data_IF_970615674537
#
_entry.id   IF_970615674537
#
_cell.length_a   1.000
_cell.length_b   1.000
_cell.length_c   1.000
_cell.angle_alpha   90.00
_cell.angle_beta   90.00
_cell.angle_gamma   90.00
#
_symmetry.space_group_name_H-M   'P 1'
#
loop_
_entity.id
_entity.type
_entity.pdbx_description
1 polymer ?
#
# COMPACT_ATOMS: atom_id res chain seq x y z
N UNK A 1 2.28 -11.31 -0.24
CA UNK A 1 1.20 -12.62 0.14
C UNK A 1 0.71 -12.59 -1.18
N UNK A 2 0.52 -14.42 -0.91
CA UNK A 2 0.25 -15.61 -2.18
C UNK A 2 -1.11 -15.76 -2.10
N UNK A 3 -1.54 -15.98 -3.23
CA UNK A 3 -2.78 -16.53 -4.18
C UNK A 3 -2.37 -17.84 -4.44
N UNK A 4 -3.20 -18.88 -4.30
CA UNK A 4 -3.11 -19.88 -5.48
C UNK A 4 -4.27 -19.35 -6.91
N UNK A 5 -3.39 -20.24 -8.00
CA UNK A 5 -3.92 -19.70 -9.23
C UNK A 5 -4.22 -21.34 -9.63
N UNK A 6 -5.66 -21.42 -9.97
CA UNK A 6 -5.71 -22.51 -11.29
C UNK A 6 -6.79 -22.39 -12.25
N UNK A 7 -6.23 -22.35 -13.41
CA UNK A 7 -7.79 -22.29 -14.53
C UNK A 7 -8.10 -21.02 -14.32
N UNK A 8 -7.57 -19.69 -13.87
CA UNK A 8 -7.84 -18.51 -14.36
C UNK A 8 -9.34 -18.47 -12.68
N UNK A 9 -9.52 -19.47 -12.21
CA UNK A 9 -9.90 -19.02 -10.56
C UNK A 9 -8.51 -18.70 -9.71
N UNK A 10 -9.21 -18.30 -8.49
CA UNK A 10 -8.31 -17.62 -7.29
C UNK A 10 -8.50 -18.73 -6.06
N UNK A 11 -7.67 -18.99 -5.63
CA UNK A 11 -7.40 -19.73 -4.14
C UNK A 11 -6.95 -18.76 -2.77
N UNK A 12 -7.47 -18.85 -1.84
CA UNK A 12 -6.60 -18.06 -0.65
C UNK A 12 -5.95 -19.53 0.27
N UNK A 13 -4.97 -18.90 0.71
CA UNK A 13 -4.25 -19.80 1.67
C UNK A 13 -5.23 -20.14 3.22
N UNK A 14 -5.77 -20.85 3.21
CA UNK A 14 -6.34 -21.81 4.24
C UNK A 14 -7.85 -21.85 3.92
N UNK A 15 -8.06 -21.94 2.78
CA UNK A 15 -9.53 -22.12 2.11
C UNK A 15 -9.17 -23.63 1.83
N UNK A 16 -10.33 -24.33 1.40
CA UNK A 16 -10.57 -26.11 0.84
C UNK A 16 -10.00 -26.07 -0.72
N UNK A 17 -9.95 -24.90 -1.37
CA UNK A 17 -9.95 -24.58 -2.68
C UNK A 17 -8.47 -24.71 -2.20
N UNK A 18 -7.58 -24.43 -1.88
CA UNK A 18 -6.10 -24.69 -1.14
C UNK A 18 -5.49 -25.91 -1.44
N UNK A 19 -6.40 -26.90 -1.18
CA UNK A 19 -6.54 -28.50 -0.73
C UNK A 19 -6.60 -29.15 -1.90
N UNK A 20 -7.32 -28.39 -2.87
CA UNK A 20 -7.66 -29.09 -4.42
C UNK A 20 -6.76 -29.28 -5.64
N UNK A 21 -6.01 -29.63 -5.61
CA UNK A 21 -5.01 -29.57 -6.86
C UNK A 21 -3.70 -29.74 -7.01
N UNK A 22 -3.49 -30.64 -7.56
CA UNK A 22 -1.98 -30.95 -8.47
C UNK A 22 -1.76 -30.32 -9.54
N UNK A 23 -2.26 -28.90 -10.25
CA UNK A 23 -1.95 -27.94 -11.10
C UNK A 23 -2.07 -27.16 -10.83
N UNK A 24 -2.06 -26.15 -9.47
CA UNK A 24 -2.35 -24.82 -8.97
C UNK A 24 -0.78 -24.60 -8.36
N UNK A 25 -0.59 -23.29 -8.76
CA UNK A 25 0.22 -23.04 -8.40
C UNK A 25 0.44 -21.49 -7.74
N UNK A 26 1.03 -21.63 -6.41
CA UNK A 26 1.36 -19.98 -5.43
C UNK A 26 2.05 -18.86 -6.36
N UNK A 27 1.38 -17.80 -6.29
CA UNK A 27 1.48 -16.86 -7.08
C UNK A 27 1.42 -15.46 -6.02
N UNK A 28 2.85 -14.40 -5.81
CA UNK A 28 2.34 -13.24 -5.26
C UNK A 28 1.40 -12.57 -5.78
N UNK A 29 0.45 -12.18 -4.76
CA UNK A 29 -1.03 -11.08 -5.70
C UNK A 29 -0.25 -10.23 -6.25
N UNK A 30 0.80 -9.38 -6.07
CA UNK A 30 0.68 -8.45 -6.59
C UNK A 30 1.40 -8.94 -8.13
N UNK A 31 2.45 -10.15 -8.63
CA UNK A 31 2.50 -10.36 -9.67
C UNK A 31 1.63 -11.10 -10.58
N UNK A 32 0.78 -11.81 -10.27
CA UNK A 32 -0.58 -12.11 -10.79
C UNK A 32 -1.97 -11.28 -11.36
N UNK A 33 -1.56 -9.91 -11.35
CA UNK A 33 -2.10 -8.49 -12.03
C UNK A 33 -1.87 -9.18 -13.63
N UNK A 34 -1.07 -9.68 -13.91
CA UNK A 34 -0.51 -9.81 -15.37
C UNK A 34 -1.25 -10.84 -15.89
N UNK A 35 -1.92 -12.12 -14.78
CA UNK A 35 -2.00 -13.21 -15.72
C UNK A 35 -3.72 -13.37 -15.33
N UNK A 36 -4.33 -12.38 -14.39
CA UNK A 36 -5.75 -11.99 -14.02
C UNK A 36 -6.39 -11.06 -14.45
N UNK A 37 -5.76 -10.28 -15.58
CA UNK A 37 -6.62 -8.84 -15.55
C UNK A 37 -7.26 -7.89 -14.46
N UNK A 38 -7.63 -6.37 -14.56
CA UNK A 38 -7.87 -6.10 -13.63
C UNK A 38 -8.73 -6.44 -12.91
N UNK A 39 -9.82 -6.83 -13.46
CA UNK A 39 -11.32 -7.08 -13.06
C UNK A 39 -11.18 -7.77 -11.68
N UNK A 40 -10.89 -9.34 -12.37
CA UNK A 40 -10.28 -10.75 -11.32
C UNK A 40 -8.83 -10.62 -10.27
N UNK A 41 -8.42 -9.51 -10.25
CA UNK A 41 -7.08 -9.19 -9.85
C UNK A 41 -7.63 -8.40 -8.66
N UNK A 42 -8.73 -7.35 -8.99
CA UNK A 42 -9.47 -6.65 -7.72
C UNK A 42 -10.38 -7.77 -7.02
N UNK A 43 -11.02 -8.31 -7.27
CA UNK A 43 -11.62 -9.39 -6.57
C UNK A 43 -10.96 -10.22 -5.67
N UNK A 44 -9.70 -10.52 -6.33
CA UNK A 44 -8.87 -11.56 -5.72
C UNK A 44 -8.32 -10.55 -4.89
N UNK A 45 -7.72 -9.56 -4.58
CA UNK A 45 -6.93 -8.81 -3.95
C UNK A 45 -7.91 -7.81 -2.26
N UNK A 46 -9.60 -7.78 -3.35
CA UNK A 46 -10.77 -8.00 -1.90
C UNK A 46 -10.81 -8.93 -1.17
N UNK A 47 -10.83 -9.60 -1.74
CA UNK A 47 -11.14 -11.56 -1.07
C UNK A 47 -9.79 -11.79 -0.11
N UNK A 48 -8.49 -11.62 -0.54
CA UNK A 48 -7.56 -11.86 0.53
C UNK A 48 -7.22 -10.54 1.82
N UNK A 49 -7.78 -9.47 1.32
CA UNK A 49 -7.96 -8.27 2.34
C UNK A 49 -8.60 -8.79 3.22
N UNK A 50 -10.36 -9.10 2.64
CA UNK A 50 -11.20 -9.58 3.70
C UNK A 50 -10.56 -10.75 4.71
N UNK A 51 -10.28 -11.97 3.93
CA UNK A 51 -9.87 -13.03 4.50
C UNK A 51 -8.41 -12.85 5.70
N UNK A 52 -7.67 -11.73 5.67
CA UNK A 52 -6.85 -11.34 6.54
C UNK A 52 -7.32 -10.86 7.46
N UNK A 53 -8.33 -9.78 7.82
CA UNK A 53 -8.86 -8.99 8.06
C UNK A 53 -9.56 -10.00 9.15
N UNK A 54 -10.69 -10.92 9.12
CA UNK A 54 -11.25 -11.81 9.93
C UNK A 54 -10.33 -12.83 10.57
N UNK A 55 -9.19 -13.12 9.93
CA UNK A 55 -8.18 -13.90 10.48
C UNK A 55 -7.38 -13.10 11.28
N UNK A 56 -7.38 -11.94 11.55
CA UNK A 56 -6.50 -11.09 12.17
C UNK A 56 -7.60 -11.08 13.44
N UNK A 57 -8.33 -10.85 13.70
CA UNK A 57 -9.44 -10.07 14.53
C UNK A 57 -10.46 -11.06 15.38
N UNK A 58 -9.80 -11.87 15.78
CA UNK A 58 -10.58 -12.94 16.52
C UNK A 58 -10.67 -12.51 17.76
N UNK A 59 -10.22 -11.83 18.65
CA UNK A 59 -10.48 -11.12 19.87
C UNK A 59 -10.65 -9.65 19.52
N UNK A 60 -11.33 -8.69 20.66
CA UNK A 60 -11.86 -7.76 20.58
C UNK A 60 -10.61 -7.12 21.34
N UNK A 61 -9.89 -5.79 20.71
CA UNK A 61 -8.67 -5.14 21.16
C UNK A 61 -8.89 -4.01 22.05
N UNK A 62 -10.49 -4.21 22.60
CA UNK A 62 -10.51 -3.04 24.05
C UNK A 62 -10.88 -3.86 24.94
N UNK A 63 -11.79 -5.28 25.01
CA UNK A 63 -11.94 -6.16 26.09
C UNK A 63 -11.57 -7.54 26.21
N UNK A 64 -11.34 -7.74 25.20
CA UNK A 64 -10.40 -9.00 25.09
C UNK A 64 -11.49 -10.08 24.62
N UNK A 65 -12.82 -10.11 24.67
CA UNK A 65 -13.59 -10.76 24.06
C UNK A 65 -13.84 -11.47 22.82
N UNK A 66 -14.59 -12.31 22.22
CA UNK A 66 -14.19 -13.22 21.08
C UNK A 66 -15.04 -12.25 19.98
N UNK A 67 -14.81 -12.39 18.95
CA UNK A 67 -14.97 -11.57 17.39
C UNK A 67 -15.62 -12.41 16.89
N UNK A 68 -16.82 -12.30 16.52
CA UNK A 68 -18.01 -13.06 15.52
C UNK A 68 -18.33 -12.13 14.47
N UNK A 69 -18.48 -13.05 13.34
CA UNK A 69 -18.31 -12.54 11.61
C UNK A 69 -19.64 -11.52 11.97
N UNK A 70 -19.60 -10.34 11.51
CA UNK A 70 -20.98 -9.09 11.73
C UNK A 70 -21.83 -9.29 10.08
N UNK A 71 -20.65 -8.95 9.33
CA UNK A 71 -21.03 -8.59 7.85
C UNK A 71 -19.92 -9.09 6.84
N UNK A 72 -20.04 -9.56 5.44
CA UNK A 72 -18.66 -9.62 4.92
C UNK A 72 -17.40 -8.97 5.43
N UNK A 73 -17.60 -7.68 5.51
CA UNK A 73 -16.47 -6.64 5.95
C UNK A 73 -16.51 -5.80 7.39
N UNK A 74 -17.43 -7.18 8.09
CA UNK A 74 -17.07 -6.66 9.76
C UNK A 74 -16.73 -8.09 10.70
N UNK A 75 -16.54 -7.40 11.81
CA UNK A 75 -16.81 -8.52 12.81
C UNK A 75 -16.92 -7.79 14.03
N UNK A 76 -17.64 -8.37 14.82
CA UNK A 76 -18.31 -7.54 16.29
C UNK A 76 -17.96 -8.63 17.48
N UNK A 77 -17.92 -7.90 18.65
CA UNK A 77 -17.39 -8.65 19.57
C UNK A 77 -18.61 -8.91 20.75
N UNK A 78 -18.49 -10.57 20.72
CA UNK A 78 -19.70 -10.54 21.23
C UNK A 78 -19.85 -10.16 22.85
N UNK A 79 -19.25 -9.75 23.65
CA UNK A 79 -18.98 -9.64 25.05
C UNK A 79 -19.49 -8.08 25.34
N UNK A 80 -18.36 -7.25 24.44
CA UNK A 80 -18.96 -5.41 24.49
C UNK A 80 -19.79 -5.20 23.18
N UNK A 81 -19.84 -5.68 22.41
CA UNK A 81 -20.87 -5.27 21.48
C UNK A 81 -19.95 -4.33 20.16
N UNK A 82 -18.57 -3.94 20.46
CA UNK A 82 -17.63 -2.86 19.70
C UNK A 82 -17.98 -3.64 18.33
N UNK A 83 -17.70 -3.45 17.12
CA UNK A 83 -17.94 -3.62 15.75
C UNK A 83 -16.60 -3.08 15.10
N UNK A 84 -16.07 -3.69 14.01
CA UNK A 84 -14.92 -3.25 13.62
C UNK A 84 -14.70 -3.35 12.46
N UNK A 85 -14.18 -2.99 11.23
CA UNK A 85 -14.21 -2.77 9.65
C UNK A 85 -12.35 -3.04 9.33
N UNK A 86 -12.39 -3.21 8.05
CA UNK A 86 -10.68 -3.48 7.60
C UNK A 86 -10.42 -1.69 7.69
N UNK A 87 -9.29 -1.38 8.30
CA UNK A 87 -8.30 -0.22 8.04
C UNK A 87 -8.10 0.22 6.59
N UNK A 88 -7.89 1.18 6.38
CA UNK A 88 -6.80 1.60 4.69
C UNK A 88 -6.10 2.47 5.71
N UNK A 89 -5.04 1.96 4.55
CA UNK A 89 -3.87 2.95 5.06
C UNK A 89 -3.65 4.50 3.87
N UNK A 90 -4.34 5.14 3.78
CA UNK A 90 -4.10 5.95 2.04
C UNK A 90 -2.93 6.08 2.39
N UNK A 91 -2.46 6.23 0.88
CA UNK A 91 -0.71 6.75 0.49
C UNK A 91 -0.80 7.71 -0.45
N UNK A 92 -0.07 8.33 -0.75
CA UNK A 92 0.65 9.13 -1.68
C UNK A 92 1.55 8.70 -2.43
N UNK A 93 1.18 8.97 -3.68
CA UNK A 93 3.02 8.77 -4.66
C UNK A 93 2.84 10.29 -5.43
N UNK A 94 4.09 10.78 -5.33
CA UNK A 94 3.90 12.06 -6.29
C UNK A 94 5.01 12.58 -7.27
N UNK A 95 5.13 13.23 -8.13
CA UNK A 95 5.99 13.03 -9.47
C UNK A 95 6.23 14.56 -8.82
N UNK A 96 7.98 14.63 -8.45
CA UNK A 96 8.40 15.99 -8.32
C UNK A 96 9.04 16.39 -9.34
N UNK A 97 9.11 17.55 -10.10
CA UNK A 97 9.46 18.27 -11.17
C UNK A 97 10.26 19.40 -11.60
N UNK A 98 11.53 19.71 -12.07
CA UNK A 98 11.92 21.10 -12.23
C UNK A 98 12.13 21.67 -13.54
N UNK A 99 12.57 22.22 -14.01
CA UNK A 99 13.12 22.68 -15.51
C UNK A 99 11.99 22.34 -16.76
N UNK A 100 10.64 22.36 -16.15
CA UNK A 100 9.96 23.35 -17.03
C UNK A 100 8.87 21.35 -17.22
N UNK A 101 9.40 20.29 -16.24
CA UNK A 101 9.02 18.85 -16.51
C UNK A 101 10.31 17.85 -16.94
N UNK A 102 11.46 18.85 -17.51
CA UNK A 102 12.65 17.68 -17.58
C UNK A 102 13.44 17.29 -17.16
N UNK A 103 13.69 17.60 -15.39
CA UNK A 103 13.94 16.92 -14.33
C UNK A 103 13.00 16.20 -13.30
N UNK A 104 13.40 15.06 -12.71
CA UNK A 104 12.54 14.45 -11.63
C UNK A 104 13.07 13.87 -10.81
N UNK A 105 12.50 14.07 -9.62
CA UNK A 105 13.15 13.92 -8.28
C UNK A 105 12.92 12.58 -7.95
N UNK A 106 13.78 11.64 -7.78
CA UNK A 106 14.11 10.00 -7.60
C UNK A 106 14.83 9.99 -6.15
N UNK A 107 13.89 9.07 -5.33
CA UNK A 107 14.87 8.72 -3.85
C UNK A 107 14.82 7.31 -4.29
N UNK A 108 16.09 6.96 -3.38
CA UNK A 108 16.61 5.59 -3.01
C UNK A 108 16.81 5.37 -1.91
N UNK A 109 15.49 4.63 -1.56
CA UNK A 109 15.72 3.45 -0.16
C UNK A 109 16.55 2.89 0.49
N UNK A 110 17.02 3.11 1.75
CA UNK A 110 18.00 2.37 2.38
C UNK A 110 17.64 0.31 2.39
N UNK A 111 16.39 0.22 2.05
CA UNK A 111 15.77 -0.84 1.91
C UNK A 111 15.87 -1.33 0.80
N UNK A 112 16.24 -0.93 -0.61
CA UNK A 112 15.93 -1.13 -1.70
C UNK A 112 16.93 -2.40 -1.62
N UNK A 113 17.00 -3.52 -2.72
CA UNK A 113 17.45 -4.30 -3.00
C UNK A 113 18.63 -4.29 -3.72
N UNK A 114 18.42 -3.44 -4.75
CA UNK A 114 18.84 -2.92 -6.05
C UNK A 114 19.27 -1.54 -6.42
N UNK A 115 20.42 -1.58 -6.43
CA UNK A 115 21.48 -0.08 -5.88
C UNK A 115 20.84 0.89 -7.12
N UNK A 116 20.42 -0.09 -8.23
CA UNK A 116 19.99 0.94 -9.50
C UNK A 116 18.43 1.36 -9.68
N UNK A 117 17.60 0.54 -8.41
CA UNK A 117 16.28 1.15 -7.93
C UNK A 117 16.06 2.18 -7.34
N UNK A 118 15.01 2.66 -8.47
CA UNK A 118 14.62 4.41 -7.83
C UNK A 118 13.17 4.90 -7.65
N UNK A 119 12.56 5.41 -6.86
CA UNK A 119 10.98 5.36 -6.72
C UNK A 119 10.89 6.85 -7.11
N UNK A 120 9.90 7.54 -6.88
CA UNK A 120 9.07 8.28 -6.82
C UNK A 120 8.65 8.65 -5.06
N UNK A 121 8.66 9.83 -4.77
CA UNK A 121 8.66 10.51 -3.74
C UNK A 121 7.31 9.78 -3.04
N UNK A 122 7.03 9.30 -1.60
CA UNK A 122 5.73 8.53 -1.68
C UNK A 122 5.51 8.23 -0.41
N UNK A 123 4.51 8.48 0.21
CA UNK A 123 4.50 8.26 1.87
C UNK A 123 2.70 8.04 2.38
N UNK A 124 2.76 7.93 3.88
CA UNK A 124 1.37 7.28 4.01
C UNK A 124 0.63 8.64 4.71
N UNK A 125 -1.00 8.74 4.57
CA UNK A 125 -0.96 9.97 5.13
C UNK A 125 -1.45 9.53 6.53
N UNK A 126 -1.15 10.93 7.20
CA UNK A 126 -1.30 10.78 8.99
C UNK A 126 -2.73 11.10 9.31
N UNK A 127 -2.93 11.15 10.61
CA UNK A 127 -4.39 11.64 10.91
C UNK A 127 -4.31 12.90 11.09
N UNK A 128 -5.34 13.66 10.47
CA UNK A 128 -6.05 14.72 10.30
C UNK A 128 -5.29 15.46 9.18
N UNK A 129 -4.31 14.62 8.19
CA UNK A 129 -3.63 15.42 6.91
C UNK A 129 -4.72 15.28 6.19
N UNK A 130 -4.57 16.61 5.01
CA UNK A 130 -4.72 16.40 3.55
C UNK A 130 -4.25 15.50 2.65
N UNK A 131 -4.26 15.05 1.40
CA UNK A 131 -3.43 14.54 0.61
C UNK A 131 -2.05 15.53 0.36
N UNK A 132 -2.72 17.23 0.24
CA UNK A 132 -1.57 17.77 -0.47
C UNK A 132 -0.96 18.15 0.78
N UNK A 133 -0.66 17.99 1.85
CA UNK A 133 -0.18 17.89 3.48
C UNK A 133 0.41 16.78 3.40
N UNK A 134 0.14 15.92 2.96
CA UNK A 134 0.76 14.74 2.96
C UNK A 134 2.05 14.62 2.08
N UNK A 135 1.80 15.18 0.59
CA UNK A 135 2.40 15.61 -0.12
C UNK A 135 3.83 16.97 0.15
N UNK A 136 3.64 17.60 0.80
CA UNK A 136 4.43 18.40 1.55
C UNK A 136 5.37 17.86 2.67
N UNK A 137 4.90 17.38 2.93
CA UNK A 137 5.54 16.82 4.35
C UNK A 137 6.71 15.80 3.90
N UNK A 138 6.32 14.90 3.02
CA UNK A 138 6.61 13.71 2.49
C UNK A 138 8.22 14.51 1.27
N UNK A 139 7.67 14.82 0.40
CA UNK A 139 8.74 15.95 -0.03
C UNK A 139 9.48 16.18 0.87
N UNK A 140 9.41 17.30 1.78
CA UNK A 140 10.30 18.27 2.52
C UNK A 140 11.31 17.18 3.15
N UNK A 141 10.92 15.98 3.84
CA UNK A 141 11.43 14.83 4.97
C UNK A 141 12.77 14.07 3.49
N UNK A 142 12.35 13.62 2.07
CA UNK A 142 12.64 12.76 1.89
C UNK A 142 14.04 14.35 1.35
N UNK A 143 13.81 15.46 0.78
CA UNK A 143 14.98 16.15 0.18
C UNK A 143 16.06 16.50 1.64
N UNK A 144 15.01 16.49 2.96
CA UNK A 144 16.12 16.96 3.90
C UNK A 144 17.00 15.72 4.59
N UNK A 145 16.81 14.57 4.28
CA UNK A 145 16.72 12.73 4.16
C UNK A 145 18.32 12.68 3.40
N UNK A 146 17.82 13.40 1.71
CA UNK A 146 18.68 12.94 1.04
C UNK A 146 19.74 14.24 1.47
N UNK A 147 20.08 15.41 1.79
CA UNK A 147 20.99 16.13 2.04
C UNK A 147 21.79 15.85 3.34
N UNK A 148 21.62 14.74 4.21
CA UNK A 148 21.81 14.00 5.76
C UNK A 148 23.01 13.23 4.87
N UNK A 149 22.54 12.42 4.00
CA UNK A 149 23.34 10.98 2.76
C UNK A 149 24.36 11.75 1.74
N UNK A 150 25.25 12.12 1.82
CA UNK A 150 25.88 12.52 0.91
C UNK A 150 25.58 12.82 -0.44
N UNK A 151 25.03 14.15 -0.73
CA UNK A 151 25.19 14.30 -2.40
C UNK A 151 26.53 14.85 -2.94
N UNK A 152 27.21 14.04 -3.68
CA UNK A 152 28.39 14.20 -4.19
C UNK A 152 27.96 15.13 -5.93
N UNK A 153 26.65 15.25 -5.93
CA UNK A 153 26.58 16.42 -6.71
C UNK A 153 25.38 17.99 -5.80
N UNK A 154 25.43 18.68 -6.17
CA UNK A 154 24.48 19.79 -5.39
C UNK A 154 23.34 20.00 -6.19
N UNK A 155 22.47 19.38 -6.22
CA UNK A 155 21.04 19.86 -7.45
C UNK A 155 21.03 21.42 -6.50
N UNK A 156 20.95 22.54 -7.40
CA UNK A 156 20.44 23.85 -7.33
C UNK A 156 18.94 23.50 -7.20
N UNK A 157 18.18 23.24 -6.14
CA UNK A 157 16.82 23.02 -6.03
C UNK A 157 16.46 24.83 -5.85
N UNK A 158 15.63 25.28 -6.57
CA UNK A 158 14.69 26.62 -6.50
C UNK A 158 13.47 25.69 -6.15
N UNK A 159 13.64 26.09 -4.70
CA UNK A 159 11.19 26.12 -4.65
C UNK A 159 11.14 27.67 -5.10
N UNK A 160 10.73 27.26 -6.27
CA UNK A 160 9.89 28.41 -6.53
C UNK A 160 8.71 28.44 -5.96
N UNK A 161 8.44 29.46 -4.77
CA UNK A 161 7.03 29.45 -4.00
C UNK A 161 6.26 29.33 -4.46
N UNK A 162 4.89 28.93 -4.33
CA UNK A 162 3.51 28.75 -4.32
C UNK A 162 2.54 29.15 -5.66
N UNK A 163 3.43 29.94 -6.33
CA UNK A 163 2.61 30.64 -7.14
C UNK A 163 2.56 29.64 -9.15
N UNK A 164 3.42 29.29 -8.97
CA UNK A 164 3.68 27.93 -10.23
C UNK A 164 3.37 26.19 -10.31
N UNK A 165 3.11 26.28 -8.58
CA UNK A 165 2.86 24.44 -8.66
C UNK A 165 1.63 23.47 -8.95
N UNK A 166 2.37 23.30 -10.40
CA UNK A 166 1.51 22.01 -11.26
C UNK A 166 1.95 20.98 -10.35
N UNK A 167 0.95 20.34 -8.85
CA UNK A 167 1.20 18.84 -8.49
C UNK A 167 -0.02 18.37 -9.39
N UNK A 168 0.67 17.36 -10.51
CA UNK A 168 -0.03 16.15 -11.03
C UNK A 168 0.15 14.63 -10.02
N UNK A 169 -0.96 14.72 -9.39
CA UNK A 169 -1.54 13.35 -8.58
C UNK A 169 -1.85 12.52 -9.67
#
# INVERSE_FOLDING_TARGET
MNILLKDGCVGLKGTDFAQSGQDAEWVELRESWQRLGDEKWQKAARAQELHNFHKAHKFCGFCGGHMSTASEISVKCDDCGREIWPQLSPAMVVLVTRSHGEEALLVHAANFKHADVHALVAGFVETGESLEQCVAREVKEDFYRSFQHKIRRKPKLAFSGANDGRIHC
#
